data_IF_790383611880
#
_entry.id   IF_790383611880
#
_cell.length_a   1.000
_cell.length_b   1.000
_cell.length_c   1.000
_cell.angle_alpha   90.00
_cell.angle_beta   90.00
_cell.angle_gamma   90.00
#
_symmetry.space_group_name_H-M   'P 1'
#
loop_
_entity.id
_entity.type
_entity.pdbx_description
1 polymer ?
#
# COMPACT_ATOMS: atom_id res chain seq x y z
N UNK A 1 -16.54 19.81 11.03
CA UNK A 1 -15.73 19.31 9.72
C UNK A 1 -13.74 18.73 10.41
N UNK A 2 -14.42 18.29 11.73
CA UNK A 2 -12.95 17.70 11.79
C UNK A 2 -13.26 16.20 12.56
N UNK A 3 -14.32 15.56 12.40
CA UNK A 3 -14.77 14.41 13.38
C UNK A 3 -15.51 13.62 12.50
N UNK A 4 -15.73 13.33 11.21
CA UNK A 4 -16.05 12.44 10.37
C UNK A 4 -15.06 11.46 10.01
N UNK A 5 -13.76 12.05 9.58
CA UNK A 5 -12.38 11.08 9.51
C UNK A 5 -12.00 9.72 10.59
N UNK A 6 -12.06 10.36 11.72
CA UNK A 6 -11.72 8.74 13.00
C UNK A 6 -13.00 8.03 12.64
N UNK A 7 -14.53 8.04 12.54
CA UNK A 7 -15.21 7.71 12.53
C UNK A 7 -15.33 6.57 11.51
N UNK A 8 -14.91 6.70 10.45
CA UNK A 8 -14.96 5.53 8.71
C UNK A 8 -13.70 4.90 9.19
N UNK A 9 -13.01 4.55 10.41
CA UNK A 9 -11.96 3.11 11.16
C UNK A 9 -12.51 2.71 11.78
N UNK A 10 -13.45 2.85 12.69
CA UNK A 10 -14.01 1.75 13.59
C UNK A 10 -14.81 0.47 12.39
N UNK A 11 -15.81 1.29 11.78
CA UNK A 11 -16.90 0.16 11.05
C UNK A 11 -16.40 -0.24 9.56
N UNK A 12 -16.23 -1.20 9.72
CA UNK A 12 -16.14 -1.86 8.37
C UNK A 12 -15.30 -1.78 7.35
N UNK A 13 -14.13 -2.30 7.84
CA UNK A 13 -13.30 -3.00 6.12
C UNK A 13 -12.87 -4.47 6.92
N UNK A 14 -14.17 -5.39 6.69
CA UNK A 14 -13.49 -6.55 6.58
C UNK A 14 -12.15 -6.83 5.54
N UNK A 15 -10.86 -6.79 6.44
CA UNK A 15 -10.26 -7.63 5.41
C UNK A 15 -10.14 -8.64 5.21
N UNK A 16 -10.77 -9.63 4.45
CA UNK A 16 -10.73 -10.91 3.44
C UNK A 16 -9.47 -10.75 3.25
N UNK A 17 -8.22 -11.30 3.60
CA UNK A 17 -6.73 -11.69 3.58
C UNK A 17 -5.44 -10.92 3.56
N UNK A 18 -5.32 -10.29 5.11
CA UNK A 18 -4.23 -9.96 5.58
C UNK A 18 -4.20 -10.38 7.03
N UNK A 19 -3.97 -11.69 7.43
CA UNK A 19 -3.52 -11.76 9.13
C UNK A 19 -2.30 -10.85 9.66
N UNK A 20 -3.33 -10.22 10.73
CA UNK A 20 -2.74 -9.07 11.07
C UNK A 20 -1.15 -9.03 12.00
N UNK A 21 -1.16 -10.38 11.88
CA UNK A 21 0.10 -10.61 12.78
C UNK A 21 0.81 -12.29 12.14
N UNK A 22 1.95 -11.72 11.42
CA UNK A 22 2.67 -12.98 11.62
C UNK A 22 4.50 -12.06 11.81
N UNK A 23 4.95 -12.53 12.73
CA UNK A 23 6.37 -11.91 12.95
C UNK A 23 7.52 -12.39 12.00
N UNK A 24 7.65 -12.91 10.89
CA UNK A 24 8.03 -13.09 9.88
C UNK A 24 7.57 -12.62 8.28
N UNK A 25 6.50 -12.25 8.24
CA UNK A 25 6.11 -11.80 6.95
C UNK A 25 5.35 -9.88 6.78
N UNK A 26 5.52 -9.62 6.13
CA UNK A 26 5.01 -8.03 5.85
C UNK A 26 5.07 -6.81 6.66
N UNK A 27 5.60 -6.09 7.26
CA UNK A 27 5.29 -5.20 8.54
C UNK A 27 4.66 -4.10 7.87
N UNK A 28 2.97 -4.35 8.57
CA UNK A 28 2.27 -3.13 7.64
C UNK A 28 1.98 -2.62 9.35
N UNK A 29 2.26 -0.87 8.90
CA UNK A 29 1.73 0.00 10.02
C UNK A 29 0.53 0.62 9.76
N UNK A 30 -0.37 0.15 10.29
CA UNK A 30 -1.57 1.64 10.40
C UNK A 30 -1.15 2.93 10.39
N UNK A 31 -2.16 3.75 10.22
CA UNK A 31 -3.21 3.79 9.55
C UNK A 31 -3.02 3.25 7.76
N UNK A 32 -3.46 2.44 7.17
CA UNK A 32 -3.36 1.68 5.31
C UNK A 32 -4.60 1.35 5.22
N UNK A 33 -5.16 1.90 3.90
CA UNK A 33 -6.22 1.44 3.11
C UNK A 33 -6.06 0.22 2.05
N UNK A 34 -6.69 -0.54 1.81
CA UNK A 34 -6.20 -1.15 0.85
C UNK A 34 -7.31 -2.03 0.20
N UNK A 35 -7.46 -1.72 -0.88
CA UNK A 35 -8.53 -2.39 -1.61
C UNK A 35 -9.00 -4.09 -2.00
N UNK A 36 -9.53 -4.46 -2.35
CA UNK A 36 -10.04 -6.01 -2.71
C UNK A 36 -9.51 -6.35 -3.95
N UNK A 37 -8.91 -7.79 -3.94
CA UNK A 37 -8.06 -8.05 -4.71
C UNK A 37 -6.77 -7.86 -5.14
N UNK A 38 -6.03 -7.01 -3.49
CA UNK A 38 -4.81 -6.64 -3.55
C UNK A 38 -3.84 -8.03 -3.26
N UNK A 39 -2.47 -7.97 -4.13
CA UNK A 39 -1.62 -9.00 -3.85
C UNK A 39 -0.20 -8.54 -2.98
N UNK A 40 -0.20 -8.45 -2.01
CA UNK A 40 1.07 -8.47 -1.40
C UNK A 40 1.52 -9.49 -1.24
N UNK A 41 2.61 -9.41 -1.60
CA UNK A 41 4.01 -10.47 -1.33
C UNK A 41 4.63 -10.30 -0.02
N UNK A 42 4.83 -11.61 0.54
CA UNK A 42 6.11 -11.65 1.93
C UNK A 42 7.50 -10.47 1.92
N UNK A 43 8.04 -10.12 3.12
CA UNK A 43 8.89 -8.86 3.30
C UNK A 43 8.39 -7.66 2.93
N UNK A 44 7.09 -7.46 2.37
CA UNK A 44 6.93 -5.95 1.95
C UNK A 44 6.55 -5.02 3.28
N UNK A 45 7.22 -3.98 3.21
CA UNK A 45 7.11 -2.79 4.25
C UNK A 45 6.12 -1.78 4.18
N UNK A 46 5.04 -1.90 4.44
CA UNK A 46 3.79 -0.64 4.37
C UNK A 46 3.74 0.51 5.39
N UNK A 47 3.98 1.30 5.24
CA UNK A 47 4.30 2.58 6.30
C UNK A 47 2.57 3.19 6.32
N UNK A 48 2.39 3.64 7.19
CA UNK A 48 1.37 4.53 7.86
C UNK A 48 1.33 5.43 6.35
N UNK A 49 0.46 5.85 6.48
CA UNK A 49 -0.95 6.66 5.72
C UNK A 49 -0.58 6.44 4.14
N UNK A 50 -0.35 4.99 3.76
CA UNK A 50 -0.41 4.43 2.59
C UNK A 50 -2.17 4.02 2.61
N UNK A 51 -2.58 4.58 0.99
CA UNK A 51 -3.94 3.60 0.44
C UNK A 51 -3.02 2.76 -1.00
N UNK A 52 -3.83 1.50 -0.78
CA UNK A 52 -3.84 0.69 -2.19
C UNK A 52 -5.19 0.26 -2.41
N UNK A 53 -4.94 0.84 -3.95
CA UNK A 53 -6.15 0.80 -4.84
C UNK A 53 -6.71 -1.28 -4.59
N UNK A 54 -7.58 -1.28 -5.38
CA UNK A 54 -8.32 -2.67 -5.54
C UNK A 54 -6.95 -3.09 -7.08
N UNK A 55 -7.06 -4.76 -7.40
CA UNK A 55 -6.42 -5.20 -8.19
C UNK A 55 -4.64 -4.42 -8.27
N UNK A 56 -4.43 -4.26 -6.75
CA UNK A 56 -2.76 -4.02 -6.87
C UNK A 56 -2.17 -5.14 -6.63
N UNK A 57 -1.11 -4.79 -7.02
CA UNK A 57 -0.01 -6.56 -6.91
C UNK A 57 1.57 -5.44 -6.53
N UNK A 58 2.03 -6.05 -5.34
CA UNK A 58 3.09 -5.51 -4.84
C UNK A 58 3.97 -6.38 -4.18
N UNK A 59 5.20 -6.61 -4.99
CA UNK A 59 6.43 -8.00 -5.18
C UNK A 59 7.14 -7.89 -3.33
N UNK A 60 7.55 -8.88 -3.78
CA UNK A 60 8.71 -9.02 -2.41
C UNK A 60 9.47 -7.87 -2.18
N UNK A 61 10.06 -7.92 -1.08
CA UNK A 61 10.96 -6.66 -0.67
C UNK A 61 10.70 -5.08 -1.00
N UNK A 62 9.18 -4.75 -1.26
CA UNK A 62 8.63 -3.50 -1.17
C UNK A 62 8.74 -2.88 -0.17
N UNK A 63 8.71 -1.31 0.34
CA UNK A 63 8.96 -0.43 0.37
C UNK A 63 8.41 0.33 0.74
N UNK A 64 7.28 0.83 1.05
CA UNK A 64 5.80 2.09 0.96
C UNK A 64 5.88 2.76 1.88
N UNK A 65 5.78 3.83 1.79
CA UNK A 65 5.46 5.32 3.21
C UNK A 65 5.13 6.46 2.70
N UNK A 66 3.86 6.14 3.40
CA UNK A 66 3.03 7.97 3.23
C UNK A 66 2.66 8.14 1.82
N UNK A 67 1.85 7.12 0.68
CA UNK A 67 1.91 7.24 -0.43
C UNK A 67 0.37 6.64 -1.20
N UNK A 68 0.10 6.97 -2.34
CA UNK A 68 -1.39 6.57 -2.71
C UNK A 68 -1.53 5.96 -3.53
N UNK A 69 -1.95 4.68 -4.21
CA UNK A 69 -1.97 3.82 -5.06
C UNK A 69 -3.13 3.91 -5.35
N UNK A 70 -3.60 3.96 -6.58
CA UNK A 70 -4.62 3.57 -7.29
C UNK A 70 -5.08 2.37 -7.71
N UNK A 71 -6.05 1.75 -8.58
CA UNK A 71 -6.54 0.57 -8.95
C UNK A 71 -5.70 0.00 -10.22
N UNK A 72 -5.02 -1.18 -10.06
CA UNK A 72 -4.04 -1.74 -10.77
C UNK A 72 -3.25 -1.34 -11.45
N UNK A 73 -2.32 -0.95 -9.89
CA UNK A 73 -0.67 -0.53 -9.98
C UNK A 73 0.12 -1.73 -9.26
N UNK A 74 0.91 -2.23 -10.14
CA UNK A 74 1.71 -3.03 -10.13
C UNK A 74 3.36 -2.38 -9.63
N UNK A 75 3.64 -3.14 -8.39
CA UNK A 75 4.97 -2.38 -7.95
C UNK A 75 5.85 -4.10 -7.77
N UNK A 76 7.27 -3.67 -8.60
CA UNK A 76 7.92 -4.46 -8.83
C UNK A 76 9.12 -4.98 -7.59
N UNK A 77 9.86 -6.14 -7.19
CA UNK A 77 10.33 -6.37 -6.26
C UNK A 77 11.32 -5.37 -5.66
N UNK A 78 11.71 -5.33 -4.39
CA UNK A 78 13.18 -4.56 -3.95
C UNK A 78 12.38 -3.05 -4.24
N UNK A 79 11.23 -2.57 -4.53
CA UNK A 79 10.75 -0.91 -4.82
C UNK A 79 10.77 -0.19 -3.80
N UNK A 80 10.94 1.14 -3.79
CA UNK A 80 10.46 1.72 -2.53
C UNK A 80 10.14 2.98 -3.43
N UNK A 81 8.68 3.55 -2.53
CA UNK A 81 8.08 4.18 -2.83
C UNK A 81 7.56 4.76 -1.66
N UNK A 82 8.07 6.09 -1.73
CA UNK A 82 7.62 7.39 -0.50
C UNK A 82 7.18 8.90 -1.04
N UNK A 83 6.11 9.03 -0.35
CA UNK A 83 5.38 10.41 -0.41
C UNK A 83 5.20 10.51 -1.68
N UNK A 84 4.44 9.80 -2.56
CA UNK A 84 4.24 9.74 -4.27
C UNK A 84 2.67 8.76 -4.30
N UNK A 85 2.34 9.52 -5.43
CA UNK A 85 0.98 9.36 -5.67
C UNK A 85 0.67 8.45 -7.05
N UNK A 86 0.54 7.47 -6.97
CA UNK A 86 0.59 6.37 -8.15
C UNK A 86 -0.70 6.59 -8.69
N UNK A 87 -0.89 6.96 -10.08
CA UNK A 87 -2.05 6.71 -11.00
C UNK A 87 -2.20 5.12 -11.17
N UNK A 88 -3.34 5.29 -11.24
CA UNK A 88 -4.16 3.82 -11.92
C UNK A 88 -3.70 2.83 -12.86
N UNK A 89 -3.65 2.11 -13.40
CA UNK A 89 -2.79 1.36 -14.05
C UNK A 89 -1.28 1.80 -14.56
N UNK A 90 -0.83 2.00 -13.16
CA UNK A 90 0.60 2.28 -13.39
C UNK A 90 1.39 0.96 -13.03
N UNK A 91 2.77 1.31 -13.96
CA UNK A 91 3.62 0.22 -13.56
C UNK A 91 4.98 0.09 -13.02
N UNK A 92 5.17 0.16 -12.09
CA UNK A 92 6.59 0.39 -11.35
C UNK A 92 7.43 -1.08 -11.34
N UNK A 93 8.69 -0.45 -12.24
CA UNK A 93 9.65 -1.59 -12.18
C UNK A 93 10.23 -1.82 -11.17
N UNK A 94 10.98 -3.15 -11.31
CA UNK A 94 11.90 -3.82 -9.80
C UNK A 94 13.25 -3.13 -9.96
N UNK A 95 13.50 -3.33 -8.15
CA UNK A 95 14.30 -2.10 -7.71
C UNK A 95 14.31 -0.69 -8.04
N UNK A 96 13.39 -0.09 -8.44
CA UNK A 96 12.68 1.33 -8.32
C UNK A 96 12.70 2.06 -7.16
N UNK A 97 13.27 3.18 -6.89
CA UNK A 97 13.48 4.15 -6.03
C UNK A 97 12.65 4.88 -6.59
N UNK A 98 11.29 5.38 -5.96
CA UNK A 98 10.57 6.77 -6.15
C UNK A 98 10.58 6.92 -5.01
N UNK A 99 10.96 8.28 -4.60
CA UNK A 99 11.01 9.13 -3.16
C UNK A 99 11.34 10.35 -3.42
N UNK A 100 9.99 11.20 -4.54
CA UNK A 100 9.88 12.25 -5.16
C UNK A 100 8.40 12.79 -4.82
N UNK A 101 7.47 13.88 -4.50
CA UNK A 101 6.40 13.97 -4.45
C UNK A 101 5.64 14.18 -5.87
N UNK A 102 6.19 13.52 -6.91
CA UNK A 102 5.47 13.28 -8.05
C UNK A 102 4.40 12.53 -7.80
N UNK A 103 3.35 12.89 -8.96
CA UNK A 103 2.57 12.06 -9.16
C UNK A 103 2.77 11.53 -10.57
N UNK A 104 2.37 10.38 -10.51
CA UNK A 104 2.69 9.65 -12.12
C UNK A 104 1.34 8.76 -12.09
#
# INVERSE_FOLDING_TARGET
>A
YLQVNADALDRKVQLEGISSHEPNGSLIRPPVLIGPNCHIAEESQIGPHTVIGPNCIIKNGVAIENSVFWAGVTVGAGSKIRNSIIAQNSTIGEGKNINEESVI
#
